data_IF_105396640580
#
_entry.id   IF_105396640580
#
_cell.length_a   1.000
_cell.length_b   1.000
_cell.length_c   1.000
_cell.angle_alpha   90.00
_cell.angle_beta   90.00
_cell.angle_gamma   90.00
#
_symmetry.space_group_name_H-M   'P 1'
#
loop_
_entity.id
_entity.type
_entity.pdbx_description
1 polymer ?
#
# COMPACT_ATOMS: atom_id res chain seq x y z
N UNK A 1 -37.25 7.98 -9.11
CA UNK A 1 -36.29 8.05 -8.13
C UNK A 1 -35.17 7.03 -7.67
N UNK A 2 -34.23 6.92 -8.54
CA UNK A 2 -33.04 6.46 -8.67
C UNK A 2 -32.03 7.04 -8.81
N UNK A 3 -31.10 8.04 -7.99
CA UNK A 3 -30.10 8.18 -8.87
C UNK A 3 -28.94 8.38 -7.00
N UNK A 4 -29.33 8.10 -5.71
CA UNK A 4 -28.63 9.05 -4.21
C UNK A 4 -27.68 7.28 -4.02
N UNK A 5 -27.64 6.53 -4.44
CA UNK A 5 -27.03 5.42 -3.37
C UNK A 5 -25.65 5.42 -4.08
N UNK A 6 -25.18 5.47 -4.98
CA UNK A 6 -23.85 5.54 -5.84
C UNK A 6 -22.70 6.60 -5.47
N UNK A 7 -22.87 7.63 -4.87
CA UNK A 7 -21.94 8.69 -4.48
C UNK A 7 -21.24 7.84 -3.28
N UNK A 8 -22.33 7.04 -2.03
CA UNK A 8 -21.71 6.40 -0.85
C UNK A 8 -20.42 5.78 -0.87
N UNK A 9 -20.60 4.47 -2.04
CA UNK A 9 -20.10 3.05 -1.87
C UNK A 9 -18.65 3.50 -2.50
N UNK A 10 -18.72 4.48 -4.33
CA UNK A 10 -17.75 4.92 -4.79
C UNK A 10 -16.44 5.53 -3.86
N UNK A 11 -17.39 6.56 -3.29
CA UNK A 11 -16.55 7.74 -2.10
C UNK A 11 -16.22 6.92 -1.39
N UNK A 12 -16.33 5.69 -0.69
CA UNK A 12 -15.91 5.08 0.41
C UNK A 12 -14.85 4.08 -0.61
N UNK A 13 -15.00 3.72 -1.51
CA UNK A 13 -14.31 3.07 -2.24
C UNK A 13 -13.15 3.71 -2.44
N UNK A 14 -13.22 5.09 -3.00
CA UNK A 14 -11.95 5.99 -3.40
C UNK A 14 -11.11 5.93 -2.22
N UNK A 15 -12.09 6.39 -1.13
CA UNK A 15 -10.73 6.54 0.14
C UNK A 15 -10.29 5.50 0.78
N UNK A 16 -10.47 4.43 0.74
CA UNK A 16 -10.08 3.13 0.75
C UNK A 16 -8.61 2.95 -0.18
N UNK A 17 -8.89 3.28 -1.74
CA UNK A 17 -7.65 3.63 -2.02
C UNK A 17 -6.79 4.19 -1.79
N UNK A 18 -7.11 5.26 -1.51
CA UNK A 18 -6.54 6.57 -1.42
C UNK A 18 -5.59 6.44 -0.17
N UNK A 19 -6.13 5.54 1.40
CA UNK A 19 -5.34 5.83 2.56
C UNK A 19 -4.36 3.76 1.99
N UNK A 20 -5.14 3.09 1.04
CA UNK A 20 -3.91 2.38 0.84
C UNK A 20 -2.93 2.69 0.14
N UNK A 21 -2.79 3.38 -0.63
CA UNK A 21 -1.80 4.37 -1.07
C UNK A 21 -0.97 5.50 -0.73
N UNK A 22 -1.08 5.76 0.30
CA UNK A 22 -0.88 6.86 1.04
C UNK A 22 -0.07 5.96 1.94
N UNK A 23 -0.84 4.65 2.78
CA UNK A 23 0.33 3.27 3.54
C UNK A 23 0.76 3.32 2.46
N UNK A 24 1.53 2.80 1.58
CA UNK A 24 2.16 2.21 0.38
C UNK A 24 3.53 3.17 0.48
N UNK A 25 3.16 4.64 0.17
CA UNK A 25 3.84 5.87 0.09
C UNK A 25 4.63 6.10 1.29
N UNK A 26 4.04 5.69 2.56
CA UNK A 26 4.71 5.54 3.85
C UNK A 26 5.75 4.77 4.21
N UNK A 27 6.07 3.59 3.33
CA UNK A 27 6.91 3.02 3.14
C UNK A 27 8.10 2.97 3.08
N UNK A 28 7.95 4.15 2.67
CA UNK A 28 9.54 5.08 1.77
C UNK A 28 10.34 5.96 2.80
N UNK A 29 9.27 6.85 3.56
CA UNK A 29 10.23 7.63 4.32
C UNK A 29 10.71 6.46 5.75
N UNK A 30 9.58 5.36 6.16
CA UNK A 30 9.74 4.29 7.24
C UNK A 30 11.08 4.15 6.60
N UNK A 31 11.20 3.20 6.11
CA UNK A 31 12.16 2.60 5.65
C UNK A 31 13.69 3.34 5.76
N UNK A 32 13.61 4.23 4.89
CA UNK A 32 15.21 5.46 4.96
C UNK A 32 14.88 5.40 6.59
N UNK A 33 14.02 6.12 7.35
CA UNK A 33 14.67 6.22 8.84
C UNK A 33 15.03 4.92 9.46
N UNK A 34 14.67 3.96 8.97
CA UNK A 34 14.90 2.51 9.65
C UNK A 34 16.33 2.70 9.22
N UNK A 35 16.61 2.26 8.32
CA UNK A 35 17.93 2.14 8.08
C UNK A 35 19.27 3.08 7.84
N UNK A 36 18.83 4.52 8.38
CA UNK A 36 19.73 5.60 8.96
C UNK A 36 20.00 5.50 10.44
N UNK A 37 19.12 4.75 11.36
CA UNK A 37 18.92 4.39 12.75
C UNK A 37 19.92 3.22 12.67
N UNK A 38 19.79 2.20 11.96
CA UNK A 38 20.76 0.87 11.84
C UNK A 38 22.18 1.57 11.29
N UNK A 39 22.39 2.16 10.77
CA UNK A 39 23.75 2.57 9.82
C UNK A 39 24.73 3.68 11.15
N UNK A 40 23.58 4.33 11.92
CA UNK A 40 24.14 5.70 12.98
C UNK A 40 24.95 4.52 14.38
N UNK A 41 24.45 3.03 14.48
CA UNK A 41 24.73 2.29 15.87
C UNK A 41 26.11 1.42 15.41
N UNK A 42 27.21 1.59 16.38
CA UNK A 42 28.30 1.16 16.26
C UNK A 42 28.31 -0.47 17.08
N UNK A 43 28.97 -1.41 16.84
CA UNK A 43 29.05 -2.76 18.25
C UNK A 43 28.02 -3.62 18.74
N UNK A 44 28.28 -3.79 19.28
CA UNK A 44 27.03 -4.71 18.95
C UNK A 44 25.66 -4.73 19.43
N UNK A 45 25.23 -3.55 19.63
CA UNK A 45 23.82 -2.86 19.62
C UNK A 45 23.51 -2.76 17.81
N UNK A 46 24.34 -2.59 17.35
CA UNK A 46 23.83 -2.61 15.68
C UNK A 46 23.44 -4.12 15.56
N UNK A 47 23.40 -5.13 16.03
CA UNK A 47 23.30 -6.48 15.76
C UNK A 47 21.20 -6.47 16.26
N UNK A 48 21.29 -5.63 17.60
CA UNK A 48 19.45 -5.90 18.05
C UNK A 48 18.94 -5.14 17.14
N UNK A 49 19.47 -3.60 16.67
CA UNK A 49 18.78 -2.29 16.22
C UNK A 49 18.77 -2.99 14.68
N UNK A 50 19.54 -3.23 14.23
CA UNK A 50 19.00 -4.31 13.17
C UNK A 50 18.30 -5.05 12.54
N UNK A 51 18.19 -6.10 13.64
CA UNK A 51 16.80 -6.75 13.79
C UNK A 51 15.58 -6.16 14.24
N UNK A 52 15.68 -5.39 15.34
CA UNK A 52 14.34 -4.34 15.56
C UNK A 52 13.72 -3.93 14.01
N UNK A 53 14.86 -3.28 12.92
CA UNK A 53 14.76 -2.29 12.19
C UNK A 53 14.10 -3.23 10.87
N UNK A 54 14.67 -4.17 10.34
CA UNK A 54 14.35 -5.23 9.50
C UNK A 54 13.03 -5.72 9.89
N UNK A 55 12.53 -6.44 11.38
CA UNK A 55 11.67 -6.72 11.33
C UNK A 55 10.11 -5.64 11.25
N UNK A 56 11.10 -4.10 11.80
CA UNK A 56 9.60 -3.01 11.39
C UNK A 56 9.33 -3.26 10.18
N UNK A 57 10.18 -3.11 8.89
CA UNK A 57 10.07 -2.91 7.53
C UNK A 57 9.35 -4.12 7.14
N UNK A 58 10.03 -5.27 7.56
CA UNK A 58 8.90 -6.72 7.01
C UNK A 58 7.12 -6.23 7.68
N UNK A 59 7.46 -5.92 8.67
CA UNK A 59 5.71 -5.75 8.86
C UNK A 59 4.78 -4.88 8.12
N UNK A 60 5.57 -4.09 8.02
CA UNK A 60 5.35 -2.79 7.38
C UNK A 60 4.69 -2.51 6.09
N UNK A 61 5.57 -3.85 5.47
CA UNK A 61 5.33 -3.88 3.76
C UNK A 61 4.21 -5.09 4.23
N UNK A 62 4.11 -6.42 5.04
CA UNK A 62 3.15 -6.61 4.99
C UNK A 62 1.94 -6.50 5.29
N UNK A 63 1.57 -5.06 6.17
CA UNK A 63 0.47 -4.58 6.24
C UNK A 63 0.11 -3.95 5.13
N UNK A 64 1.02 -3.69 4.30
CA UNK A 64 0.69 -2.48 2.56
C UNK A 64 0.04 -3.35 1.97
N UNK A 65 0.93 -5.07 1.62
CA UNK A 65 0.39 -5.62 0.65
C UNK A 65 -0.81 -6.72 1.05
N UNK A 66 -1.01 -6.73 2.46
CA UNK A 66 -2.50 -7.07 2.53
C UNK A 66 -3.23 -6.17 2.51
N UNK A 67 -2.83 -4.78 3.01
CA UNK A 67 -4.27 -3.76 2.66
C UNK A 67 -4.18 -3.98 0.88
N UNK A 68 -3.55 -3.39 0.30
CA UNK A 68 -3.49 -3.27 -0.77
C UNK A 68 -4.42 -4.53 -2.01
N UNK A 69 -4.14 -5.65 -1.18
CA UNK A 69 -4.81 -6.87 -2.09
C UNK A 69 -6.30 -7.29 -1.66
N UNK A 70 -6.77 -6.73 0.17
CA UNK A 70 -7.52 -5.85 0.05
C UNK A 70 -8.73 -5.51 -0.35
N UNK A 71 -8.01 -4.28 -1.43
CA UNK A 71 -8.73 -3.73 -2.39
C UNK A 71 -8.93 -4.35 -3.55
N UNK A 72 -7.93 -5.01 -3.80
CA UNK A 72 -8.01 -5.91 -4.76
C UNK A 72 -9.87 -6.91 -5.12
N UNK A 73 -9.85 -7.53 -4.05
CA UNK A 73 -10.90 -8.71 -3.63
C UNK A 73 -12.09 -7.83 -3.67
N UNK A 74 -11.60 -6.43 -3.43
CA UNK A 74 -13.19 -5.46 -2.80
C UNK A 74 -14.50 -6.09 -3.81
N UNK A 75 -15.18 -6.28 -3.21
CA UNK A 75 -16.80 -7.09 -4.47
C UNK A 75 -17.24 -5.69 -3.76
N UNK A 76 -18.22 -4.95 -5.45
CA UNK A 76 -19.01 -4.18 -5.00
C UNK A 76 -19.93 -4.03 -5.96
N UNK A 77 -21.21 -3.95 -5.74
CA UNK A 77 -22.38 -4.05 -6.65
C UNK A 77 -22.47 -2.60 -6.71
N UNK A 78 -21.57 -2.08 -7.27
CA UNK A 78 -21.75 -0.51 -7.62
C UNK A 78 -22.68 -0.66 -9.24
N UNK A 79 -22.03 -1.20 -10.09
CA UNK A 79 -21.81 -1.23 -11.51
C UNK A 79 -23.28 -1.41 -12.04
N UNK A 80 -23.93 -0.79 -12.10
CA UNK A 80 -25.33 -0.91 -13.39
C UNK A 80 -25.18 -0.86 -14.92
N UNK A 81 -23.92 -0.38 -15.33
CA UNK A 81 -23.35 -0.47 -16.02
C UNK A 81 -22.21 -1.37 -16.69
N UNK A 82 -22.07 -2.08 -17.95
CA UNK A 82 -20.79 -2.94 -18.07
C UNK A 82 -19.31 -1.72 -18.50
N UNK A 83 -19.61 -0.73 -18.74
CA UNK A 83 -18.38 0.21 -19.00
C UNK A 83 -17.98 0.50 -17.92
N UNK A 84 -18.89 0.74 -16.45
CA UNK A 84 -18.32 1.33 -15.22
C UNK A 84 -17.66 0.33 -14.71
N UNK A 85 -17.97 -1.16 -14.68
CA UNK A 85 -18.05 -2.12 -14.20
C UNK A 85 -16.41 -2.71 -14.55
N UNK A 86 -16.07 -2.41 -15.78
CA UNK A 86 -14.64 -2.37 -16.12
C UNK A 86 -13.66 -0.86 -15.26
N UNK A 87 -13.96 -0.22 -15.56
CA UNK A 87 -13.75 0.97 -14.73
C UNK A 87 -12.96 0.84 -13.49
N UNK A 88 -13.82 0.69 -12.34
CA UNK A 88 -14.41 -0.05 -11.19
C UNK A 88 -13.46 -1.34 -11.14
N UNK A 89 -13.24 -2.27 -11.72
CA UNK A 89 -12.31 -3.49 -11.69
C UNK A 89 -10.81 -2.78 -11.49
N UNK A 90 -10.62 -1.93 -12.99
CA UNK A 90 -8.97 -1.46 -12.76
C UNK A 90 -8.86 -0.34 -12.05
N UNK A 91 -9.31 0.19 -11.39
CA UNK A 91 -9.25 1.33 -10.30
C UNK A 91 -8.71 0.71 -9.09
N UNK A 92 -10.11 -0.27 -9.02
CA UNK A 92 -9.21 -1.43 -7.50
C UNK A 92 -7.29 -1.94 -7.71
N UNK A 93 -7.60 -2.09 -8.94
CA UNK A 93 -5.73 -2.78 -9.21
C UNK A 93 -4.65 -1.31 -8.83
N UNK A 94 -5.04 -0.19 -8.56
CA UNK A 94 -4.43 0.64 -8.59
C UNK A 94 -3.27 0.57 -7.16
N UNK A 95 -3.86 0.66 -6.17
CA UNK A 95 -3.02 -0.14 -4.88
C UNK A 95 -1.67 -1.24 -5.05
N UNK A 96 -2.36 -2.28 -5.67
CA UNK A 96 -0.99 -3.01 -6.12
C UNK A 96 -0.44 -2.88 -6.84
N UNK A 97 -0.76 -1.97 -8.18
CA UNK A 97 0.44 -1.19 -9.20
C UNK A 97 1.32 -0.18 -8.30
N UNK A 98 1.03 0.36 -7.59
CA UNK A 98 1.50 1.42 -6.72
C UNK A 98 2.48 0.43 -5.28
N UNK A 99 2.71 -0.58 -5.28
CA UNK A 99 2.71 -1.31 -3.87
C UNK A 99 4.33 -2.10 -4.86
N UNK A 100 4.06 -2.78 -5.91
CA UNK A 100 4.73 -3.64 -7.03
C UNK A 100 6.21 -1.95 -8.01
N UNK A 101 5.48 -0.96 -8.17
CA UNK A 101 6.32 -0.18 -7.99
C UNK A 101 7.69 0.74 -7.07
N UNK A 102 6.87 0.15 -5.81
CA UNK A 102 7.55 0.78 -4.30
C UNK A 102 8.76 0.04 -4.93
N UNK A 103 7.98 -1.53 -4.41
CA UNK A 103 9.13 -3.21 -4.16
C UNK A 103 10.15 -2.86 -6.07
N UNK A 104 9.84 -2.16 -6.93
CA UNK A 104 10.68 -2.30 -7.60
C UNK A 104 11.54 -1.40 -8.06
N UNK A 105 11.46 0.22 -7.25
CA UNK A 105 12.26 0.81 -6.85
C UNK A 105 13.22 0.49 -5.72
N UNK A 106 12.67 -0.38 -4.85
CA UNK A 106 13.75 -0.62 -3.48
C UNK A 106 14.48 -1.47 -4.07
N UNK A 107 14.61 -2.50 -5.02
CA UNK A 107 14.99 -3.26 -6.00
C UNK A 107 15.99 -2.82 -6.65
N UNK A 108 16.10 -1.67 -7.51
CA UNK A 108 16.68 -0.67 -8.27
C UNK A 108 17.84 0.25 -7.41
N UNK A 109 17.71 0.63 -6.44
CA UNK A 109 18.63 1.25 -5.15
C UNK A 109 19.60 -0.11 -4.68
N UNK A 110 19.07 -0.95 -4.97
CA UNK A 110 20.33 -1.56 -4.18
C UNK A 110 21.35 -2.57 -5.30
N UNK A 111 21.07 -2.13 -6.21
CA UNK A 111 21.75 -2.80 -7.64
C UNK A 111 22.68 -2.16 -8.73
#
# INVERSE_FOLDING_TARGET
MRTFFLPDELSRMHWAVLKTVFLTFLILPISHFLAQMIGSVQGSSQIMVGFIGISLISATIIIAFTAALKMTIWQTSIAVNPTQQIVLRLYRHVPMLFFVSLFAFALCQHT
#
